data_IF_273852684820
#
_entry.id   IF_273852684820
#
_cell.length_a   1.000
_cell.length_b   1.000
_cell.length_c   1.000
_cell.angle_alpha   90.00
_cell.angle_beta   90.00
_cell.angle_gamma   90.00
#
_symmetry.space_group_name_H-M   'P 1'
#
loop_
_entity.id
_entity.type
_entity.pdbx_description
1 polymer ?
#
# COMPACT_ATOMS: atom_id res chain seq x y z
N UNK A 1 -15.00 -13.42 5.92
CA UNK A 1 -13.55 -14.06 5.70
C UNK A 1 -13.11 -12.61 4.55
N UNK A 2 -13.61 -12.22 3.18
CA UNK A 2 -13.14 -11.43 2.20
C UNK A 2 -12.20 -10.14 2.80
N UNK A 3 -13.24 -9.74 3.69
CA UNK A 3 -11.99 -8.65 4.40
C UNK A 3 -11.08 -8.73 4.93
N UNK A 4 -10.71 -9.73 5.25
CA UNK A 4 -9.87 -10.45 6.19
C UNK A 4 -8.39 -10.83 4.91
N UNK A 5 -8.88 -11.27 3.66
CA UNK A 5 -8.26 -11.48 2.71
C UNK A 5 -7.47 -10.41 2.11
N UNK A 6 -8.89 -9.72 2.24
CA UNK A 6 -8.10 -8.44 1.31
C UNK A 6 -7.28 -7.19 2.54
N UNK A 7 -7.54 -7.29 3.46
CA UNK A 7 -6.44 -7.03 4.45
C UNK A 7 -5.16 -7.28 4.72
N UNK A 8 -5.12 -8.47 4.33
CA UNK A 8 -3.64 -9.43 4.45
C UNK A 8 -3.07 -9.36 3.04
N UNK A 9 -4.06 -9.07 1.86
CA UNK A 9 -3.26 -8.91 0.58
C UNK A 9 -2.64 -7.79 0.60
N UNK A 10 -3.66 -6.37 1.17
CA UNK A 10 -3.05 -5.43 0.95
C UNK A 10 -1.67 -4.90 1.86
N UNK A 11 -1.84 -5.67 2.68
CA UNK A 11 -0.75 -5.65 3.81
C UNK A 11 0.65 -5.95 2.90
N UNK A 12 0.59 -7.15 2.55
CA UNK A 12 1.45 -7.44 1.56
C UNK A 12 2.18 -6.80 0.73
N UNK A 13 0.98 -6.34 -0.33
CA UNK A 13 1.07 -5.12 -1.44
C UNK A 13 2.41 -3.69 -1.01
N UNK A 14 1.57 -3.44 0.33
CA UNK A 14 2.31 -2.44 1.13
C UNK A 14 3.25 -2.32 1.62
N UNK A 15 3.89 -3.68 2.08
CA UNK A 15 5.39 -4.02 2.31
C UNK A 15 6.22 -3.49 0.93
N UNK A 16 6.08 -4.28 -0.35
CA UNK A 16 6.47 -3.96 -1.21
C UNK A 16 6.51 -2.57 -1.95
N UNK A 17 5.71 -2.09 -1.45
CA UNK A 17 5.46 -0.34 -2.36
C UNK A 17 5.91 0.60 -1.70
N UNK A 18 6.18 0.19 -0.16
CA UNK A 18 6.43 1.14 0.74
C UNK A 18 7.92 1.23 0.42
N UNK A 19 8.19 -0.20 0.41
CA UNK A 19 10.21 -0.17 -0.26
C UNK A 19 10.10 0.43 -1.58
N UNK A 20 9.66 0.58 -2.69
CA UNK A 20 9.69 0.72 -3.29
C UNK A 20 9.46 2.11 -3.59
N UNK A 21 9.11 2.75 -3.07
CA UNK A 21 8.26 3.93 -2.67
C UNK A 21 9.62 5.27 -1.85
N UNK A 22 10.25 4.73 -0.79
CA UNK A 22 11.52 5.21 0.14
C UNK A 22 12.37 5.22 -1.00
N UNK A 23 12.72 4.40 -1.91
CA UNK A 23 14.03 4.40 -2.95
C UNK A 23 13.46 5.51 -3.79
N UNK A 24 12.43 5.39 -4.34
CA UNK A 24 12.26 6.32 -5.57
C UNK A 24 12.26 7.79 -4.64
N UNK A 25 12.16 7.78 -3.70
CA UNK A 25 11.71 9.04 -2.52
C UNK A 25 13.76 9.88 -2.54
N UNK A 26 14.47 8.49 -2.43
CA UNK A 26 16.10 8.78 -2.29
C UNK A 26 16.17 9.07 -4.15
N UNK A 27 16.00 8.67 -4.89
CA UNK A 27 16.52 9.03 -6.19
C UNK A 27 16.02 10.13 -6.44
N UNK A 28 14.86 11.00 -6.24
CA UNK A 28 13.99 11.65 -6.95
C UNK A 28 14.71 13.10 -6.04
N UNK A 29 14.26 13.36 -4.62
CA UNK A 29 13.96 13.84 -3.60
C UNK A 29 15.48 14.21 -2.89
N UNK A 30 16.44 13.09 -2.64
CA UNK A 30 17.70 12.96 -2.24
C UNK A 30 17.71 12.47 -0.97
N UNK A 31 18.72 12.35 -0.62
CA UNK A 31 18.99 12.20 0.86
C UNK A 31 18.57 12.78 1.95
N UNK A 32 18.39 13.65 2.54
CA UNK A 32 17.82 15.03 2.82
C UNK A 32 16.35 14.60 3.24
N UNK A 33 15.41 14.18 2.12
CA UNK A 33 14.15 14.35 1.68
C UNK A 33 13.95 12.83 2.46
N UNK A 34 14.50 11.24 1.78
CA UNK A 34 14.83 10.12 2.00
C UNK A 34 14.87 10.10 3.99
N UNK A 35 16.06 10.78 4.17
CA UNK A 35 16.04 10.74 5.98
C UNK A 35 14.92 11.34 6.61
N UNK A 36 14.55 12.27 6.18
CA UNK A 36 12.83 12.69 6.79
C UNK A 36 11.92 11.65 6.34
N UNK A 37 11.78 10.79 5.35
CA UNK A 37 11.12 9.72 5.28
C UNK A 37 10.97 8.46 5.94
N UNK A 38 11.71 7.84 6.23
CA UNK A 38 12.38 7.10 6.60
C UNK A 38 12.00 7.47 8.20
N UNK A 39 12.03 8.69 9.26
CA UNK A 39 11.94 9.08 10.11
C UNK A 39 10.99 8.59 11.29
N UNK A 40 10.81 8.66 12.37
CA UNK A 40 9.58 8.69 12.35
C UNK A 40 8.95 10.25 13.12
N UNK A 41 7.53 10.72 12.93
CA UNK A 41 6.58 9.95 12.50
C UNK A 41 6.08 9.85 11.30
N UNK A 42 7.03 10.15 10.36
CA UNK A 42 6.82 10.26 8.69
C UNK A 42 6.34 8.55 8.22
N UNK A 43 7.55 8.01 8.45
CA UNK A 43 7.49 6.29 8.20
C UNK A 43 5.77 6.35 8.33
N UNK A 44 5.73 6.29 9.73
CA UNK A 44 4.55 5.71 10.01
C UNK A 44 2.92 5.98 9.41
N UNK A 45 3.07 7.10 9.41
CA UNK A 45 2.34 8.01 8.18
C UNK A 45 1.66 7.33 6.81
N UNK A 46 3.30 7.20 6.15
CA UNK A 46 3.31 7.13 4.77
C UNK A 46 3.20 5.40 4.49
N UNK A 47 3.42 4.35 5.45
CA UNK A 47 2.88 3.17 5.72
C UNK A 47 1.39 3.01 5.63
N UNK A 48 0.82 4.12 6.69
CA UNK A 48 -0.51 4.19 6.58
C UNK A 48 -0.98 4.64 5.67
N UNK A 49 -0.84 5.45 5.15
CA UNK A 49 -0.96 6.23 3.95
C UNK A 49 -1.41 5.02 2.55
N UNK A 50 0.00 4.56 2.17
CA UNK A 50 -0.34 3.60 1.13
C UNK A 50 -0.94 2.36 2.10
N UNK A 51 -0.97 1.82 2.80
CA UNK A 51 -1.85 0.73 3.37
C UNK A 51 -3.46 0.71 2.97
N UNK A 52 -3.69 1.86 3.38
CA UNK A 52 -5.49 2.80 3.35
C UNK A 52 -5.59 2.86 1.64
N UNK A 53 -4.62 3.14 0.91
CA UNK A 53 -4.65 3.05 -0.42
C UNK A 53 -5.22 1.95 -1.17
N UNK A 54 -4.33 0.88 -1.07
CA UNK A 54 -3.80 -0.49 -1.26
C UNK A 54 -5.23 -1.09 -0.68
N UNK A 55 -5.45 -0.89 0.17
CA UNK A 55 -6.78 -1.80 1.08
C UNK A 55 -7.78 -1.24 0.25
N UNK A 56 -7.84 0.11 -0.26
CA UNK A 56 -9.41 0.76 -1.04
C UNK A 56 -9.08 -0.15 -2.46
N UNK A 57 -8.17 -0.07 -3.54
CA UNK A 57 -8.13 -0.67 -4.44
C UNK A 57 -8.05 -2.11 -4.32
N UNK A 58 -7.96 -3.16 -4.06
CA UNK A 58 -7.50 -4.22 -3.39
C UNK A 58 -9.52 -4.60 -3.51
N UNK A 59 -9.61 -4.17 -2.47
CA UNK A 59 -11.37 -4.56 -1.83
C UNK A 59 -12.16 -4.34 -3.05
N UNK A 60 -12.28 -2.93 -3.65
CA UNK A 60 -12.66 -2.54 -4.92
C UNK A 60 -12.89 -3.43 -6.18
N UNK A 61 -11.45 -3.72 -6.47
CA UNK A 61 -11.09 -4.54 -7.15
C UNK A 61 -11.91 -6.06 -6.91
N UNK A 62 -11.10 -6.68 -6.21
CA UNK A 62 -11.31 -8.19 -5.51
C UNK A 62 -12.91 -7.76 -5.65
N UNK A 63 -13.47 -7.43 -5.08
CA UNK A 63 -15.23 -7.35 -5.02
C UNK A 63 -16.08 -7.20 -6.23
N UNK A 64 -15.56 -6.90 -7.34
CA UNK A 64 -15.62 -6.44 -8.79
C UNK A 64 -15.25 -8.09 -9.40
N UNK A 65 -14.13 -8.68 -9.40
CA UNK A 65 -14.16 -9.86 -9.57
C UNK A 65 -14.59 -10.84 -9.37
N UNK A 66 -14.56 -10.90 -7.97
CA UNK A 66 -15.94 -11.75 -7.47
C UNK A 66 -17.31 -11.47 -7.64
N UNK A 67 -17.73 -10.63 -7.76
CA UNK A 67 -18.91 -10.23 -8.50
C UNK A 67 -19.20 -10.73 -10.07
N UNK A 68 -18.28 -10.80 -11.02
CA UNK A 68 -18.06 -11.05 -12.65
C UNK A 68 -17.67 -12.46 -12.14
N UNK A 69 -17.00 -13.11 -11.63
CA UNK A 69 -17.17 -14.50 -11.32
C UNK A 69 -18.71 -15.39 -10.61
N UNK A 70 -19.40 -14.36 -10.11
CA UNK A 70 -20.84 -15.49 -9.65
C UNK A 70 -21.75 -15.57 -10.52
N UNK A 71 -21.29 -14.17 -11.58
CA UNK A 71 -22.36 -14.14 -12.29
C UNK A 71 -22.21 -14.90 -14.12
N UNK A 72 -21.01 -15.65 -14.32
CA UNK A 72 -20.48 -16.35 -15.24
C UNK A 72 -21.16 -17.74 -14.92
#
# INVERSE_FOLDING_TARGET
>A
MNKIIFGLLSLFLTIIDVKIGLYAIKDIYGEKVFSLAISTPFLLLYILSVFFVEYLVVSTLGTKILNFLRHL
#
